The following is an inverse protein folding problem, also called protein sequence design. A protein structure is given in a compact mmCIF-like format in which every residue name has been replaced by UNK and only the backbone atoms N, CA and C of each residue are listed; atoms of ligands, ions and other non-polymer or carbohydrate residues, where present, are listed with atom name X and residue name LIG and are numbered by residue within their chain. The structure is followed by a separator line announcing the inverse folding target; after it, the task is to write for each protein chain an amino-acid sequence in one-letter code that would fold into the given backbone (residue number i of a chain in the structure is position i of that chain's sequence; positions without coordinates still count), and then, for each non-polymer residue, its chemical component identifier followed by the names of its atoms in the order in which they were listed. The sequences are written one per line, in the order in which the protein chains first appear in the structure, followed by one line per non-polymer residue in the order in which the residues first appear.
data_IF_784518704553
#
_entry.id   IF_784518704553
#
_cell.length_a   1.000
_cell.length_b   1.000
_cell.length_c   1.000
_cell.angle_alpha   90.00
_cell.angle_beta   90.00
_cell.angle_gamma   90.00
#
_symmetry.space_group_name_H-M   'P 1'
#
loop_
_entity.id
_entity.type
_entity.pdbx_description
1 polymer ?
2 water ?
#
# COMPACT_ATOMS: atom_id res chain seq x y z
N UNK A 44 14.08 -28.74 3.78
CA UNK A 44 13.46 -29.47 2.64
C UNK A 44 13.87 -28.86 1.30
N UNK A 45 14.22 -29.71 0.34
CA UNK A 45 14.62 -29.28 -1.00
C UNK A 45 13.38 -29.10 -1.88
N UNK A 46 12.80 -27.90 -1.87
CA UNK A 46 11.60 -27.65 -2.66
C UNK A 46 11.21 -26.18 -2.71
N UNK A 47 10.81 -25.69 -3.89
CA UNK A 47 10.40 -24.29 -4.05
C UNK A 47 9.14 -24.01 -3.25
N UNK A 48 9.17 -22.96 -2.44
CA UNK A 48 8.01 -22.61 -1.64
C UNK A 48 6.93 -22.03 -2.56
N UNK A 49 5.68 -22.48 -2.39
CA UNK A 49 4.61 -21.96 -3.21
C UNK A 49 4.09 -20.66 -2.59
N UNK A 50 3.44 -19.83 -3.40
CA UNK A 50 2.91 -18.54 -2.96
C UNK A 50 2.18 -18.63 -1.64
N UNK A 51 1.47 -19.73 -1.42
CA UNK A 51 0.71 -19.94 -0.19
C UNK A 51 1.59 -20.07 1.05
N UNK A 52 2.67 -20.82 0.95
CA UNK A 52 3.58 -21.03 2.07
C UNK A 52 4.18 -19.75 2.65
N UNK A 53 3.94 -18.62 1.98
CA UNK A 53 4.47 -17.34 2.45
C UNK A 53 3.41 -16.50 3.14
N UNK A 54 2.15 -16.84 2.91
CA UNK A 54 1.02 -16.11 3.48
C UNK A 54 0.61 -16.61 4.87
N UNK A 55 -0.16 -15.79 5.58
CA UNK A 55 -0.65 -16.14 6.91
C UNK A 55 -1.94 -16.93 6.72
N UNK A 56 -2.59 -16.67 5.59
CA UNK A 56 -3.83 -17.34 5.24
C UNK A 56 -3.76 -17.69 3.75
N UNK A 57 -3.42 -18.95 3.43
CA UNK A 57 -3.29 -19.51 2.08
C UNK A 57 -4.34 -19.10 1.05
N UNK A 58 -5.56 -18.86 1.50
CA UNK A 58 -6.63 -18.47 0.58
C UNK A 58 -6.61 -16.97 0.27
N UNK A 59 -5.62 -16.26 0.81
CA UNK A 59 -5.50 -14.81 0.61
C UNK A 59 -4.90 -14.31 -0.70
N UNK A 60 -5.41 -13.18 -1.20
CA UNK A 60 -4.97 -12.52 -2.44
C UNK A 60 -3.58 -11.90 -2.29
N UNK A 61 -2.82 -11.87 -3.38
CA UNK A 61 -1.49 -11.28 -3.34
C UNK A 61 -1.29 -10.40 -4.56
N UNK A 62 -0.88 -9.16 -4.33
CA UNK A 62 -0.63 -8.22 -5.40
C UNK A 62 0.83 -7.78 -5.31
N UNK A 63 1.21 -6.80 -6.12
CA UNK A 63 2.58 -6.34 -6.12
C UNK A 63 2.70 -4.98 -6.79
N UNK A 64 3.82 -4.31 -6.56
CA UNK A 64 4.07 -3.02 -7.18
C UNK A 64 5.55 -2.96 -7.49
N UNK A 65 5.88 -2.53 -8.71
CA UNK A 65 7.27 -2.40 -9.12
C UNK A 65 7.71 -0.98 -8.85
N UNK A 66 8.79 -0.83 -8.10
CA UNK A 66 9.27 0.50 -7.75
C UNK A 66 10.55 0.91 -8.44
N UNK A 67 10.54 2.13 -8.98
CA UNK A 67 11.71 2.68 -9.65
C UNK A 67 12.07 3.98 -8.94
N UNK A 68 13.35 4.11 -8.58
CA UNK A 68 13.82 5.33 -7.93
C UNK A 68 14.12 6.32 -9.05
N UNK A 69 13.24 7.30 -9.21
CA UNK A 69 13.42 8.26 -10.28
C UNK A 69 13.14 7.56 -11.59
N UNK A 70 14.18 6.95 -12.16
CA UNK A 70 14.05 6.22 -13.42
C UNK A 70 14.66 4.82 -13.41
N UNK A 71 15.23 4.40 -12.29
CA UNK A 71 15.84 3.08 -12.23
C UNK A 71 15.18 2.13 -11.23
N UNK A 72 15.06 0.87 -11.63
CA UNK A 72 14.46 -0.16 -10.80
C UNK A 72 15.05 -0.18 -9.40
N UNK A 73 14.21 -0.49 -8.42
CA UNK A 73 14.63 -0.55 -7.03
C UNK A 73 14.21 -1.88 -6.42
N UNK A 74 13.05 -2.38 -6.84
CA UNK A 74 12.56 -3.64 -6.32
C UNK A 74 11.07 -3.85 -6.52
N UNK A 75 10.58 -5.01 -6.10
CA UNK A 75 9.17 -5.33 -6.24
C UNK A 75 8.52 -5.60 -4.89
N UNK A 76 7.42 -4.90 -4.62
CA UNK A 76 6.67 -5.08 -3.38
C UNK A 76 5.69 -6.25 -3.57
N UNK A 77 5.69 -7.19 -2.64
CA UNK A 77 4.78 -8.32 -2.71
C UNK A 77 3.89 -8.25 -1.47
N UNK A 78 2.66 -7.79 -1.67
CA UNK A 78 1.70 -7.62 -0.59
C UNK A 78 0.64 -8.70 -0.56
N UNK A 79 0.33 -9.17 0.64
CA UNK A 79 -0.72 -10.16 0.84
C UNK A 79 -1.90 -9.35 1.35
N UNK A 80 -2.99 -9.30 0.61
CA UNK A 80 -4.15 -8.56 1.06
C UNK A 80 -4.98 -9.43 1.99
N UNK A 81 -5.50 -8.83 3.06
CA UNK A 81 -6.32 -9.56 4.01
C UNK A 81 -7.79 -9.58 3.59
N UNK A 82 -8.12 -10.51 2.69
CA UNK A 82 -9.48 -10.67 2.20
C UNK A 82 -10.29 -11.40 3.27
N UNK A 83 -9.60 -12.30 3.97
CA UNK A 83 -10.21 -13.09 5.02
C UNK A 83 -10.90 -12.22 6.07
N UNK A 84 -10.15 -11.27 6.64
CA UNK A 84 -10.67 -10.40 7.68
C UNK A 84 -11.17 -9.03 7.22
N UNK A 85 -10.57 -8.46 6.18
CA UNK A 85 -11.00 -7.14 5.71
C UNK A 85 -11.37 -7.15 4.23
N UNK A 86 -12.30 -8.03 3.83
CA UNK A 86 -12.77 -8.18 2.45
C UNK A 86 -13.29 -6.94 1.72
N UNK A 87 -13.85 -5.99 2.45
CA UNK A 87 -14.39 -4.78 1.83
C UNK A 87 -13.29 -3.85 1.32
N UNK A 88 -12.36 -3.49 2.20
CA UNK A 88 -11.25 -2.61 1.84
C UNK A 88 -10.24 -3.39 1.02
N UNK A 89 -9.98 -4.62 1.45
CA UNK A 89 -9.04 -5.50 0.77
C UNK A 89 -9.30 -5.48 -0.73
N UNK A 90 -10.57 -5.58 -1.11
CA UNK A 90 -10.96 -5.57 -2.51
C UNK A 90 -10.68 -4.22 -3.16
N UNK A 91 -10.96 -3.15 -2.43
CA UNK A 91 -10.74 -1.80 -2.94
C UNK A 91 -9.29 -1.61 -3.40
N UNK A 92 -8.35 -2.18 -2.64
CA UNK A 92 -6.93 -2.08 -2.96
C UNK A 92 -6.58 -2.93 -4.17
N UNK A 93 -6.96 -4.21 -4.13
CA UNK A 93 -6.67 -5.12 -5.24
C UNK A 93 -7.19 -4.57 -6.56
N UNK A 94 -8.40 -4.01 -6.52
CA UNK A 94 -9.02 -3.44 -7.70
C UNK A 94 -8.11 -2.41 -8.39
N UNK A 95 -7.51 -1.52 -7.60
CA UNK A 95 -6.63 -0.49 -8.15
C UNK A 95 -5.30 -1.04 -8.66
N UNK A 96 -4.85 -2.15 -8.08
CA UNK A 96 -3.59 -2.75 -8.50
C UNK A 96 -3.69 -3.31 -9.91
N UNK A 97 -4.74 -4.08 -10.17
CA UNK A 97 -4.94 -4.70 -11.48
C UNK A 97 -5.55 -3.74 -12.51
N UNK A 98 -6.26 -2.72 -12.05
CA UNK A 98 -6.86 -1.77 -12.97
C UNK A 98 -8.30 -2.09 -13.31
N UNK A 99 -9.03 -2.62 -12.33
CA UNK A 99 -10.44 -2.98 -12.49
C UNK A 99 -11.34 -1.83 -12.05
N UNK A 100 -11.40 -0.77 -12.85
CA UNK A 100 -12.24 0.38 -12.51
C UNK A 100 -12.25 1.42 -13.63
N UNK A 101 -13.24 2.31 -13.60
CA UNK A 101 -13.36 3.34 -14.61
C UNK A 101 -13.78 4.71 -14.10
N UNK A 102 -13.13 5.74 -14.64
CA UNK A 102 -13.41 7.14 -14.32
C UNK A 102 -13.73 7.76 -15.68
N UNK A 103 -15.02 7.83 -15.99
CA UNK A 103 -15.50 8.35 -17.27
C UNK A 103 -15.23 7.22 -18.27
N UNK A 104 -15.51 5.99 -17.82
CA UNK A 104 -15.31 4.78 -18.61
C UNK A 104 -13.85 4.60 -19.01
N UNK A 105 -12.94 5.11 -18.18
CA UNK A 105 -11.50 5.02 -18.43
C UNK A 105 -10.82 4.15 -17.36
N UNK A 106 -9.57 3.71 -17.61
CA UNK A 106 -8.82 2.87 -16.65
C UNK A 106 -8.22 3.64 -15.46
N UNK A 107 -8.56 3.20 -14.25
CA UNK A 107 -8.08 3.82 -13.01
C UNK A 107 -7.32 2.84 -12.11
N UNK A 108 -6.19 3.30 -11.55
CA UNK A 108 -5.40 2.45 -10.68
C UNK A 108 -4.15 3.08 -10.08
N UNK A 109 -3.39 2.27 -9.34
CA UNK A 109 -2.16 2.71 -8.69
C UNK A 109 -0.96 2.78 -9.62
N UNK A 110 -1.14 2.40 -10.88
CA UNK A 110 -0.02 2.44 -11.81
C UNK A 110 0.45 3.86 -12.06
N UNK A 111 1.74 4.00 -12.36
CA UNK A 111 2.35 5.30 -12.62
C UNK A 111 2.04 6.33 -11.55
N UNK A 112 1.89 5.85 -10.32
CA UNK A 112 1.61 6.71 -9.18
C UNK A 112 2.96 6.86 -8.46
N UNK A 113 2.95 7.42 -7.25
CA UNK A 113 4.18 7.57 -6.48
C UNK A 113 3.90 7.50 -4.99
N UNK A 114 4.96 7.67 -4.21
CA UNK A 114 4.89 7.69 -2.76
C UNK A 114 5.26 9.13 -2.42
N UNK A 115 4.24 9.95 -2.21
CA UNK A 115 4.43 11.37 -1.92
C UNK A 115 4.89 11.69 -0.51
N UNK A 116 4.89 10.70 0.38
CA UNK A 116 5.32 10.97 1.73
C UNK A 116 6.15 9.85 2.33
N UNK A 117 7.43 10.13 2.52
CA UNK A 117 8.36 9.18 3.10
C UNK A 117 8.88 9.76 4.41
N UNK A 118 8.40 9.23 5.53
CA UNK A 118 8.83 9.70 6.84
C UNK A 118 9.63 8.63 7.54
N UNK A 119 10.95 8.77 7.52
CA UNK A 119 11.80 7.79 8.16
C UNK A 119 11.35 7.53 9.60
N UNK A 120 11.54 6.29 10.06
CA UNK A 120 11.17 5.89 11.42
C UNK A 120 9.66 5.87 11.68
N UNK A 121 8.86 6.09 10.63
CA UNK A 121 7.41 6.09 10.79
C UNK A 121 6.67 5.33 9.68
N UNK A 122 6.66 5.87 8.46
CA UNK A 122 5.97 5.21 7.36
C UNK A 122 6.12 5.89 6.00
N UNK A 123 5.72 5.19 4.94
CA UNK A 123 5.74 5.76 3.59
C UNK A 123 4.32 5.59 3.09
N UNK A 124 3.83 6.55 2.32
CA UNK A 124 2.48 6.47 1.81
C UNK A 124 2.40 7.03 0.40
N UNK A 125 1.41 6.57 -0.35
CA UNK A 125 1.24 7.04 -1.71
C UNK A 125 -0.05 6.49 -2.28
N UNK A 126 -0.05 6.22 -3.58
CA UNK A 126 -1.23 5.68 -4.22
C UNK A 126 -2.33 6.69 -4.50
N UNK A 127 -1.94 7.94 -4.76
CA UNK A 127 -2.90 8.98 -5.07
C UNK A 127 -2.86 9.22 -6.57
N UNK A 128 -3.49 8.31 -7.31
CA UNK A 128 -3.54 8.38 -8.77
C UNK A 128 -4.43 9.52 -9.27
N UNK A 129 -5.25 10.05 -8.37
CA UNK A 129 -6.17 11.13 -8.70
C UNK A 129 -5.49 12.48 -8.93
N UNK A 130 -4.71 12.92 -7.95
CA UNK A 130 -4.02 14.20 -8.04
C UNK A 130 -2.51 14.02 -8.10
N UNK A 131 -2.01 13.02 -7.38
CA UNK A 131 -0.58 12.72 -7.33
C UNK A 131 0.18 13.67 -6.41
N UNK A 132 -0.52 14.29 -5.47
CA UNK A 132 0.10 15.21 -4.53
C UNK A 132 -0.32 14.89 -3.10
N UNK A 133 -1.32 14.02 -2.97
CA UNK A 133 -1.80 13.65 -1.65
C UNK A 133 -3.15 14.25 -1.35
N UNK A 134 -3.89 14.58 -2.41
CA UNK A 134 -5.21 15.18 -2.27
C UNK A 134 -6.33 14.23 -2.72
N UNK A 135 -6.18 13.67 -3.92
CA UNK A 135 -7.18 12.77 -4.47
C UNK A 135 -7.69 11.65 -3.57
N UNK A 136 -8.92 11.21 -3.83
CA UNK A 136 -9.55 10.13 -3.07
C UNK A 136 -10.67 9.48 -3.88
N UNK A 137 -10.78 8.16 -3.78
CA UNK A 137 -11.79 7.40 -4.51
C UNK A 137 -11.71 5.94 -4.08
N UNK A 138 -12.79 5.19 -4.26
CA UNK A 138 -12.82 3.78 -3.90
C UNK A 138 -13.82 2.98 -4.72
N UNK A 139 -13.81 1.66 -4.57
CA UNK A 139 -14.75 0.81 -5.29
C UNK A 139 -16.09 0.81 -4.56
N UNK A 140 -16.34 1.91 -3.86
CA UNK A 140 -17.57 2.08 -3.11
C UNK A 140 -17.93 3.57 -3.15
N UNK A 141 -17.38 4.27 -4.13
CA UNK A 141 -17.64 5.69 -4.26
C UNK A 141 -16.38 6.53 -4.14
N UNK A 142 -16.42 7.55 -3.29
CA UNK A 142 -15.26 8.42 -3.09
C UNK A 142 -14.74 8.29 -1.66
N UNK A 143 -15.28 7.31 -0.93
CA UNK A 143 -14.89 7.04 0.45
C UNK A 143 -15.80 5.96 1.02
N UNK A 144 -15.42 5.38 2.15
CA UNK A 144 -16.24 4.35 2.77
C UNK A 144 -15.88 4.05 4.22
N UNK A 145 -16.84 3.48 4.92
CA UNK A 145 -16.71 3.12 6.33
C UNK A 145 -15.49 2.27 6.69
N UNK A 146 -15.05 2.40 7.94
CA UNK A 146 -13.91 1.64 8.45
C UNK A 146 -14.39 0.23 8.76
N UNK A 147 -14.13 -0.71 7.86
CA UNK A 147 -14.55 -2.09 8.05
C UNK A 147 -14.32 -2.57 9.48
N UNK A 148 -13.16 -2.27 10.04
CA UNK A 148 -12.84 -2.66 11.42
C UNK A 148 -11.38 -2.40 11.78
N UNK A 149 -11.07 -2.54 13.06
CA UNK A 149 -9.72 -2.31 13.56
C UNK A 149 -9.24 -3.54 14.31
N UNK A 150 -9.57 -4.71 13.76
CA UNK A 150 -9.19 -5.97 14.37
C UNK A 150 -7.68 -6.19 14.28
N UNK A 151 -7.08 -5.79 13.15
CA UNK A 151 -5.65 -5.95 12.91
C UNK A 151 -4.83 -4.83 13.56
N UNK A 152 -3.73 -5.20 14.22
CA UNK A 152 -2.89 -4.23 14.90
C UNK A 152 -1.60 -3.79 14.18
N UNK A 153 -1.27 -2.52 14.34
CA UNK A 153 -0.07 -1.94 13.76
C UNK A 153 1.08 -2.38 14.65
N UNK A 154 1.15 -3.68 14.91
CA UNK A 154 2.17 -4.25 15.78
C UNK A 154 3.56 -4.39 15.17
N UNK A 155 3.64 -4.44 13.84
CA UNK A 155 4.95 -4.58 13.19
C UNK A 155 5.11 -3.74 11.92
N UNK A 156 6.31 -3.80 11.35
CA UNK A 156 6.65 -3.07 10.14
C UNK A 156 6.20 -3.87 8.92
N UNK A 157 5.93 -3.18 7.83
CA UNK A 157 5.51 -3.85 6.61
C UNK A 157 4.01 -4.04 6.49
N UNK A 158 3.25 -3.37 7.33
CA UNK A 158 1.80 -3.49 7.27
C UNK A 158 1.18 -2.41 6.41
N UNK A 159 0.22 -2.80 5.58
CA UNK A 159 -0.48 -1.86 4.73
C UNK A 159 -1.66 -1.39 5.55
N UNK A 160 -1.90 -0.09 5.54
CA UNK A 160 -3.00 0.47 6.29
C UNK A 160 -3.63 1.54 5.42
N UNK A 161 -4.89 1.85 5.70
CA UNK A 161 -5.59 2.85 4.92
C UNK A 161 -5.41 4.26 5.46
N UNK A 162 -4.73 5.10 4.69
CA UNK A 162 -4.50 6.48 5.09
C UNK A 162 -5.80 7.24 4.88
N UNK A 163 -6.38 7.73 5.96
CA UNK A 163 -7.63 8.47 5.89
C UNK A 163 -7.50 9.87 6.47
N UNK A 164 -8.58 10.63 6.40
CA UNK A 164 -8.62 11.98 6.94
C UNK A 164 -9.80 12.01 7.90
N UNK A 165 -9.67 11.27 9.00
CA UNK A 165 -10.73 11.19 9.99
C UNK A 165 -11.47 9.87 9.87
N UNK A 166 -12.31 9.51 10.85
CA UNK A 166 -13.05 8.25 10.78
C UNK A 166 -13.88 8.08 9.51
N UNK A 167 -13.86 6.86 8.97
CA UNK A 167 -14.60 6.51 7.76
C UNK A 167 -14.26 7.41 6.58
N UNK A 168 -12.98 7.49 6.24
CA UNK A 168 -12.54 8.32 5.12
C UNK A 168 -11.63 7.49 4.22
N UNK A 169 -11.68 6.17 4.40
CA UNK A 169 -10.85 5.27 3.62
C UNK A 169 -11.04 5.49 2.12
N UNK A 170 -10.03 6.06 1.48
CA UNK A 170 -10.10 6.33 0.06
C UNK A 170 -9.17 5.42 -0.73
N UNK A 171 -8.38 6.01 -1.62
CA UNK A 171 -7.45 5.24 -2.44
C UNK A 171 -6.01 5.33 -1.94
N UNK A 172 -5.77 6.15 -0.93
CA UNK A 172 -4.43 6.30 -0.39
C UNK A 172 -4.14 5.32 0.72
N UNK A 173 -2.97 4.70 0.65
CA UNK A 173 -2.54 3.71 1.63
C UNK A 173 -1.15 4.08 2.13
N UNK A 174 -0.75 3.49 3.25
CA UNK A 174 0.57 3.74 3.77
C UNK A 174 1.13 2.45 4.33
N UNK A 175 2.45 2.30 4.24
CA UNK A 175 3.11 1.09 4.71
C UNK A 175 3.92 1.43 5.96
N UNK A 176 3.51 0.87 7.09
CA UNK A 176 4.21 1.12 8.34
C UNK A 176 5.64 0.68 8.16
N UNK A 177 6.56 1.45 8.71
CA UNK A 177 7.98 1.16 8.60
C UNK A 177 8.50 0.82 9.99
N UNK A 178 7.58 0.88 10.95
CA UNK A 178 7.88 0.61 12.35
C UNK A 178 6.50 0.44 12.98
N UNK A 179 6.41 -0.28 14.10
CA UNK A 179 5.12 -0.45 14.74
C UNK A 179 4.61 0.87 15.31
N UNK A 180 3.37 1.21 14.97
CA UNK A 180 2.75 2.44 15.42
C UNK A 180 1.41 2.16 16.10
N UNK A 181 1.48 1.41 17.19
CA UNK A 181 0.30 1.01 17.96
C UNK A 181 -0.78 2.08 18.05
N UNK A 182 -0.40 3.28 18.47
CA UNK A 182 -1.35 4.38 18.63
C UNK A 182 -2.34 4.57 17.48
N UNK A 183 -2.11 3.90 16.36
CA UNK A 183 -3.00 4.02 15.20
C UNK A 183 -4.11 2.96 15.23
N UNK A 184 -3.97 2.00 16.14
CA UNK A 184 -4.95 0.94 16.31
C UNK A 184 -6.28 1.55 16.71
N UNK A 185 -7.14 1.85 15.74
CA UNK A 185 -8.42 2.44 16.06
C UNK A 185 -8.72 3.59 15.14
N UNK A 186 -7.67 4.18 14.58
CA UNK A 186 -7.82 5.30 13.66
C UNK A 186 -7.72 4.82 12.21
N UNK A 187 -6.77 3.93 11.95
CA UNK A 187 -6.57 3.39 10.61
C UNK A 187 -6.77 1.87 10.56
N UNK A 188 -7.20 1.38 9.40
CA UNK A 188 -7.46 -0.04 9.20
C UNK A 188 -6.34 -0.77 8.46
N UNK A 189 -5.74 -1.75 9.13
CA UNK A 189 -4.67 -2.56 8.55
C UNK A 189 -5.32 -3.58 7.62
N UNK A 190 -5.00 -3.53 6.33
CA UNK A 190 -5.59 -4.44 5.35
C UNK A 190 -4.58 -5.23 4.50
N UNK A 191 -3.37 -5.45 5.01
CA UNK A 191 -2.37 -6.18 4.26
C UNK A 191 -0.97 -6.17 4.87
N UNK A 192 -0.02 -6.84 4.24
CA UNK A 192 1.35 -6.90 4.74
C UNK A 192 2.31 -7.44 3.68
N UNK A 193 3.58 -7.05 3.77
CA UNK A 193 4.57 -7.53 2.81
C UNK A 193 4.85 -8.98 3.20
N UNK A 194 5.19 -9.83 2.23
CA UNK A 194 5.40 -11.25 2.52
C UNK A 194 6.82 -11.83 2.54
N UNK A 195 7.78 -11.11 1.99
CA UNK A 195 9.14 -11.63 1.96
C UNK A 195 10.17 -10.61 2.40
N UNK A 196 11.38 -11.09 2.64
CA UNK A 196 12.46 -10.24 3.08
C UNK A 196 12.97 -9.28 2.02
N UNK A 197 12.59 -9.50 0.77
CA UNK A 197 13.03 -8.61 -0.30
C UNK A 197 12.15 -7.36 -0.30
N UNK A 198 10.88 -7.53 0.06
CA UNK A 198 9.95 -6.41 0.12
C UNK A 198 10.30 -5.55 1.32
N UNK A 199 10.92 -6.17 2.31
CA UNK A 199 11.32 -5.49 3.53
C UNK A 199 12.53 -4.61 3.25
N UNK A 200 13.46 -5.12 2.44
CA UNK A 200 14.66 -4.38 2.11
C UNK A 200 14.31 -3.19 1.23
N UNK A 201 13.39 -3.40 0.30
CA UNK A 201 12.95 -2.32 -0.58
C UNK A 201 12.28 -1.25 0.27
N UNK A 202 11.48 -1.67 1.24
CA UNK A 202 10.80 -0.72 2.12
C UNK A 202 11.83 0.14 2.84
N UNK A 203 12.90 -0.48 3.33
CA UNK A 203 13.96 0.23 4.04
C UNK A 203 14.68 1.20 3.09
N UNK A 204 15.02 0.74 1.88
CA UNK A 204 15.69 1.59 0.90
C UNK A 204 14.85 2.85 0.70
N UNK A 205 13.57 2.67 0.38
CA UNK A 205 12.69 3.80 0.16
C UNK A 205 12.66 4.72 1.38
N UNK A 206 12.46 4.13 2.55
CA UNK A 206 12.39 4.89 3.78
C UNK A 206 13.56 5.84 3.95
N UNK A 207 14.69 5.51 3.34
CA UNK A 207 15.89 6.33 3.44
C UNK A 207 16.09 7.38 2.36
N UNK A 208 15.30 7.30 1.30
CA UNK A 208 15.43 8.25 0.22
C UNK A 208 15.41 9.66 0.82
N UNK A 209 16.16 10.57 0.22
CA UNK A 209 16.20 11.94 0.70
C UNK A 209 14.93 12.65 0.31
N UNK A 210 14.38 13.39 1.26
CA UNK A 210 13.13 14.10 1.07
C UNK A 210 13.23 15.58 1.39
N UNK A 211 12.16 16.30 1.07
CA UNK A 211 12.06 17.73 1.33
C UNK A 211 11.66 17.89 2.78
N UNK A 212 12.50 18.56 3.57
CA UNK A 212 12.34 18.83 5.00
C UNK A 212 10.97 18.82 5.67
N UNK A 213 10.03 19.64 5.24
CA UNK A 213 8.79 19.60 6.00
C UNK A 213 7.60 18.86 5.42
N UNK A 214 7.54 18.78 4.10
CA UNK A 214 6.45 18.09 3.43
C UNK A 214 6.76 16.60 3.36
N UNK A 215 8.05 16.28 3.38
CA UNK A 215 8.53 14.91 3.32
C UNK A 215 8.37 14.24 1.96
N UNK A 216 8.39 15.03 0.90
CA UNK A 216 8.27 14.49 -0.45
C UNK A 216 9.66 14.09 -0.94
N UNK A 217 9.80 12.88 -1.50
CA UNK A 217 11.10 12.44 -2.00
C UNK A 217 11.60 13.35 -3.11
N UNK A 218 12.87 13.71 -3.05
CA UNK A 218 13.48 14.58 -4.06
C UNK A 218 13.51 13.84 -5.39
N UNK A 219 14.04 12.62 -5.38
CA UNK A 219 14.12 11.79 -6.57
C UNK A 219 12.90 10.88 -6.51
N UNK A 220 11.78 11.30 -7.13
CA UNK A 220 10.51 10.56 -7.17
C UNK A 220 10.56 9.04 -7.09
N UNK A 221 9.71 8.49 -6.23
CA UNK A 221 9.58 7.06 -6.02
C UNK A 221 8.21 6.68 -6.58
N UNK A 222 8.22 6.13 -7.79
CA UNK A 222 6.98 5.78 -8.48
C UNK A 222 6.67 4.31 -8.73
N UNK A 223 5.38 4.01 -8.70
CA UNK A 223 4.87 2.67 -8.94
C UNK A 223 4.66 2.51 -10.44
N UNK A 224 5.68 1.99 -11.11
CA UNK A 224 5.65 1.78 -12.55
C UNK A 224 4.66 0.71 -13.00
N UNK A 225 4.78 -0.49 -12.43
CA UNK A 225 3.89 -1.59 -12.77
C UNK A 225 3.28 -2.17 -11.50
N UNK A 226 2.15 -2.85 -11.65
CA UNK A 226 1.47 -3.46 -10.52
C UNK A 226 0.29 -4.30 -11.00
N UNK A 227 -0.11 -5.26 -10.18
CA UNK A 227 -1.23 -6.11 -10.54
C UNK A 227 -1.45 -7.14 -9.47
N UNK A 228 -1.59 -8.40 -9.87
CA UNK A 228 -1.82 -9.45 -8.91
C UNK A 228 -0.95 -10.65 -9.23
N UNK A 229 -0.57 -11.38 -8.19
CA UNK A 229 0.25 -12.57 -8.33
C UNK A 229 -0.65 -13.80 -8.20
#
# INVERSE_FOLDING_TARGET
MGSSHHHHHHSSGLVPRGSMKSNSKDSENKKVENLVLDDNDENTIIPYYLSNLLTNPSNPVVFMDINLGNNFLGKFKFELFQNIVPKTSENFRQFCTGEYKVNNLPVGYKNTIFHRVIKEFMIQGGDFINHNGSGSLSIYGEKFDDENFDIKHDKEGLLSMANSGPNTNGCQFFITTKKCEWLDGKNVVFGRIIDNDSLLLLKKIENVSVTPYIYKPKIPINVVECGEL
#
